data_IF_725921370790
#
_entry.id   IF_725921370790
#
_cell.length_a   1.000
_cell.length_b   1.000
_cell.length_c   1.000
_cell.angle_alpha   90.00
_cell.angle_beta   90.00
_cell.angle_gamma   90.00
#
_symmetry.space_group_name_H-M   'P 1'
#
loop_
_entity.id
_entity.type
_entity.pdbx_description
1 polymer ?
#
# COMPACT_ATOMS: atom_id res chain seq x y z
N UNK A 1 20.00 14.31 -6.45
CA UNK A 1 18.81 13.53 -6.43
C UNK A 1 18.04 11.96 -5.52
N UNK A 2 18.21 12.00 -4.23
CA UNK A 2 18.79 10.63 -3.48
C UNK A 2 17.47 9.48 -3.88
N UNK A 3 17.68 8.72 -4.83
CA UNK A 3 16.78 7.77 -5.06
C UNK A 3 16.75 7.29 -4.72
N UNK A 4 15.39 6.55 -3.53
CA UNK A 4 15.05 5.80 -2.37
C UNK A 4 15.15 4.06 -3.23
N UNK A 5 15.56 3.50 -2.12
CA UNK A 5 15.74 1.84 -2.32
C UNK A 5 14.32 1.68 -3.12
N UNK A 6 15.07 0.95 -4.33
CA UNK A 6 13.71 0.48 -5.72
C UNK A 6 13.03 -0.81 -5.05
N UNK A 7 11.95 -0.91 -4.34
CA UNK A 7 11.79 -2.51 -4.81
C UNK A 7 11.92 -3.30 -5.90
N UNK A 8 12.10 -4.68 -6.27
CA UNK A 8 12.41 -5.20 -7.07
C UNK A 8 11.37 -5.54 -7.96
N UNK A 9 11.59 -5.04 -9.43
CA UNK A 9 10.64 -5.13 -10.53
C UNK A 9 11.02 -6.34 -11.09
N UNK A 10 9.78 -7.14 -11.31
CA UNK A 10 9.84 -8.93 -11.82
C UNK A 10 9.09 -9.64 -11.04
N UNK A 11 9.03 -11.02 -11.37
CA UNK A 11 8.35 -11.80 -10.77
C UNK A 11 8.74 -12.41 -9.43
N UNK A 12 7.99 -12.09 -8.25
CA UNK A 12 8.53 -12.45 -7.14
C UNK A 12 8.40 -10.92 -6.20
N UNK A 13 8.64 -10.04 -7.01
CA UNK A 13 8.83 -8.92 -6.40
C UNK A 13 7.35 -8.14 -5.62
N UNK A 14 8.21 -7.07 -4.80
CA UNK A 14 7.16 -6.75 -4.19
C UNK A 14 6.39 -5.74 -4.82
N UNK A 15 5.05 -6.10 -4.93
CA UNK A 15 3.49 -5.57 -5.17
C UNK A 15 3.27 -4.84 -4.38
N UNK A 16 2.86 -3.37 -4.66
CA UNK A 16 2.60 -2.35 -3.54
C UNK A 16 0.34 -2.39 -4.21
N UNK A 17 -0.03 -2.93 -4.96
CA UNK A 17 -1.39 -2.90 -5.54
C UNK A 17 -1.57 -3.42 -6.95
N UNK A 18 -2.50 -4.19 -6.74
CA UNK A 18 -3.13 -5.02 -7.76
C UNK A 18 -4.65 -3.99 -8.22
N UNK A 19 -4.76 -4.22 -9.56
CA UNK A 19 -5.63 -3.69 -10.40
C UNK A 19 -6.09 -4.93 -11.19
N UNK A 20 -7.81 -5.22 -10.91
CA UNK A 20 -7.84 -6.03 -11.84
C UNK A 20 -8.98 -5.59 -12.30
N UNK A 21 -9.39 -5.43 -14.16
CA UNK A 21 -10.10 -5.13 -14.54
C UNK A 21 -10.80 -5.78 -15.40
N UNK A 22 -10.97 -7.74 -14.98
CA UNK A 22 -11.58 -8.46 -15.92
C UNK A 22 -11.42 -9.71 -15.52
N UNK A 23 -11.97 -10.61 -15.23
CA UNK A 23 -13.70 -10.65 -15.13
C UNK A 23 -14.31 -9.87 -13.92
N UNK A 24 -13.55 -10.24 -12.83
CA UNK A 24 -14.05 -9.52 -11.54
C UNK A 24 -12.98 -7.54 -11.90
N UNK A 25 -13.70 -6.99 -11.43
CA UNK A 25 -13.09 -5.66 -10.89
C UNK A 25 -13.10 -5.40 -9.72
N UNK A 26 -11.74 -4.66 -9.36
CA UNK A 26 -11.45 -4.38 -7.83
C UNK A 26 -10.09 -3.78 -8.20
N UNK A 27 -9.40 -2.84 -7.00
CA UNK A 27 -8.13 -2.41 -7.06
C UNK A 27 -7.69 -2.88 -5.22
N UNK A 28 -7.13 -3.18 -5.03
CA UNK A 28 -6.53 -4.14 -3.90
C UNK A 28 -5.15 -3.19 -3.34
N UNK A 29 -5.19 -2.73 -2.58
CA UNK A 29 -3.32 -2.24 -2.00
C UNK A 29 -3.33 -3.39 -1.54
N UNK A 30 -2.10 -4.06 -1.07
CA UNK A 30 -1.01 -5.10 -0.54
C UNK A 30 -0.59 -4.58 0.93
N UNK A 31 -0.35 -3.00 1.32
CA UNK A 31 0.50 -2.80 2.11
C UNK A 31 -0.61 -2.50 3.24
N UNK A 32 -1.99 -1.61 2.90
CA UNK A 32 -2.74 -1.52 3.38
C UNK A 32 -3.88 -2.21 3.85
N UNK A 33 -4.35 -3.04 2.48
CA UNK A 33 -5.23 -4.24 2.64
C UNK A 33 -6.49 -3.75 1.80
N UNK A 34 -6.83 -2.31 1.83
CA UNK A 34 -8.11 -1.53 1.56
C UNK A 34 -8.22 -2.33 -0.11
N UNK A 35 -9.34 -2.43 0.04
CA UNK A 35 -9.87 -3.07 -1.74
C UNK A 35 -11.16 -1.99 -1.71
N UNK A 36 -11.34 -1.58 -3.56
CA UNK A 36 -12.09 -0.92 -4.06
C UNK A 36 -12.75 -1.98 -5.13
N UNK A 37 -13.81 -1.44 -5.22
CA UNK A 37 -14.72 -2.68 -6.50
C UNK A 37 -14.90 -1.48 -7.76
N UNK A 38 -14.63 -0.13 -7.89
CA UNK A 38 -14.87 0.44 -8.62
C UNK A 38 -13.47 0.85 -9.43
N UNK A 39 -12.91 -0.08 -9.68
CA UNK A 39 -11.17 0.38 -10.69
C UNK A 39 -11.44 1.62 -11.44
N UNK A 40 -12.83 2.28 -12.49
CA UNK A 40 -12.68 3.01 -13.22
C UNK A 40 -12.47 4.68 -11.95
N UNK A 41 -13.26 4.68 -11.31
CA UNK A 41 -13.12 5.99 -10.48
C UNK A 41 -11.32 6.04 -9.88
N UNK A 42 -10.68 5.13 -9.51
CA UNK A 42 -9.55 5.32 -9.35
C UNK A 42 -8.57 5.51 -10.34
N UNK A 43 -8.54 4.76 -11.64
CA UNK A 43 -8.06 5.26 -12.73
C UNK A 43 -8.31 7.27 -12.80
N UNK A 44 -9.56 7.02 -12.83
CA UNK A 44 -9.75 8.73 -13.25
C UNK A 44 -9.41 9.54 -11.84
N UNK A 45 -8.59 8.79 -11.14
CA UNK A 45 -7.96 9.77 -9.65
C UNK A 45 -8.30 9.69 -8.64
N UNK A 46 -9.69 8.89 -8.46
CA UNK A 46 -9.80 9.05 -6.95
C UNK A 46 -8.88 8.00 -6.24
N UNK A 47 -8.18 8.48 -5.31
CA UNK A 47 -6.39 8.42 -4.75
C UNK A 47 -6.87 8.78 -3.29
N UNK A 48 -7.50 9.29 -2.80
CA UNK A 48 -7.73 9.60 -1.52
C UNK A 48 -7.47 9.00 -0.78
N UNK A 49 -8.85 7.81 -0.86
CA UNK A 49 -8.66 6.73 0.21
C UNK A 49 -7.23 5.86 0.03
N UNK A 50 -6.78 5.63 -0.59
CA UNK A 50 -5.40 5.05 -0.97
C UNK A 50 -4.45 5.61 0.11
N UNK A 51 -4.48 6.94 -0.38
CA UNK A 51 -3.28 7.62 0.56
C UNK A 51 -3.52 7.86 2.08
N UNK A 52 -4.94 8.04 2.27
CA UNK A 52 -5.48 8.26 4.15
C UNK A 52 -4.99 7.05 4.54
N UNK A 53 -5.26 5.48 3.87
CA UNK A 53 -4.90 4.35 4.26
C UNK A 53 -3.26 4.10 4.63
N UNK A 54 -2.83 4.27 3.40
CA UNK A 54 -1.46 4.46 3.40
C UNK A 54 -0.43 5.34 4.28
N UNK A 55 -1.22 6.19 4.79
CA UNK A 55 -0.54 7.20 6.17
C UNK A 55 -0.89 6.45 7.20
N UNK A 56 -1.95 6.40 7.02
CA UNK A 56 -2.18 5.89 8.52
C UNK A 56 -1.99 4.43 8.99
N UNK A 57 -1.46 3.28 7.55
CA UNK A 57 -0.49 2.37 7.50
C UNK A 57 0.90 2.65 8.23
N UNK A 58 1.29 3.51 7.54
CA UNK A 58 2.80 3.82 7.71
C UNK A 58 3.28 4.53 9.44
N UNK A 59 1.93 5.27 9.89
CA UNK A 59 2.34 5.73 10.99
C UNK A 59 1.82 4.30 12.51
N UNK A 60 1.32 3.43 12.23
CA UNK A 60 0.60 2.42 12.73
C UNK A 60 2.34 1.34 12.59
N UNK A 61 3.04 1.39 11.82
CA UNK A 61 4.43 0.17 11.39
C UNK A 61 5.34 1.13 12.72
N UNK A 62 5.20 2.79 12.37
CA UNK A 62 5.86 3.32 13.16
C UNK A 62 5.90 3.12 14.83
N UNK A 63 5.13 2.93 15.26
CA UNK A 63 4.62 2.97 16.68
C UNK A 63 4.75 1.89 16.98
N UNK A 64 4.84 0.53 16.08
CA UNK A 64 4.69 -1.04 16.97
C UNK A 64 6.72 -1.08 16.91
N UNK A 65 7.31 -0.59 16.12
CA UNK A 65 8.89 -0.25 16.34
C UNK A 65 9.26 0.31 17.83
N UNK A 66 8.78 1.61 18.01
CA UNK A 66 8.83 2.57 19.64
C UNK A 66 8.59 1.02 20.61
N UNK A 67 7.41 0.26 20.54
CA UNK A 67 7.46 -0.32 21.57
C UNK A 67 8.09 -1.48 21.90
N UNK A 68 8.42 -2.40 20.83
CA UNK A 68 9.22 -3.13 20.66
C UNK A 68 10.99 -3.27 21.18
N UNK A 69 11.36 -2.09 21.25
CA UNK A 69 13.38 -1.34 21.43
C UNK A 69 12.79 -1.10 22.62
N UNK A 70 11.77 -0.55 23.52
CA UNK A 70 11.19 -0.74 25.06
C UNK A 70 11.63 -1.97 25.39
N UNK A 71 11.02 -2.73 25.17
CA UNK A 71 11.38 -3.83 25.61
C UNK A 71 12.35 -4.98 25.98
N UNK A 72 13.48 -4.26 25.12
CA UNK A 72 14.67 -4.92 24.77
C UNK A 72 15.73 -4.33 25.90
N UNK A 73 15.54 -3.14 26.65
CA UNK A 73 16.00 -2.41 27.62
C UNK A 73 15.91 -2.67 28.94
#
# INVERSE_FOLDING_TARGET
>A
AKRGQKSKIGFGGQTIRNYVLHPEQYVKDTRTGLKVSNPGAVLDGELDAFIEAYLKWRVAQDQTVDAETKSSV
#
